data_IF_969357141768
#
_entry.id   IF_969357141768
#
_cell.length_a   1.000
_cell.length_b   1.000
_cell.length_c   1.000
_cell.angle_alpha   90.00
_cell.angle_beta   90.00
_cell.angle_gamma   90.00
#
_symmetry.space_group_name_H-M   'P 1'
#
loop_
_entity.id
_entity.type
_entity.pdbx_description
1 polymer ?
#
# COMPACT_ATOMS: atom_id res chain seq x y z
N UNK A 1 -8.37 -0.98 9.12
CA UNK A 1 -7.75 -1.04 7.66
C UNK A 1 -6.26 -1.97 7.26
N UNK A 2 -5.18 -1.21 7.99
CA UNK A 2 -4.09 -1.21 7.90
C UNK A 2 -3.90 -2.82 8.43
N UNK A 3 -3.97 -3.40 10.13
CA UNK A 3 -4.04 -4.36 10.72
C UNK A 3 -4.85 -5.84 9.76
N UNK A 4 -6.29 -5.20 9.39
CA UNK A 4 -6.75 -6.42 8.97
C UNK A 4 -6.57 -6.57 7.24
N UNK A 5 -5.88 -6.24 6.44
CA UNK A 5 -5.17 -6.10 5.84
C UNK A 5 -3.87 -7.18 6.01
N UNK A 6 -3.08 -6.80 6.82
CA UNK A 6 -1.87 -7.63 7.17
C UNK A 6 -2.01 -9.22 7.40
N UNK A 7 -3.65 -9.02 8.65
CA UNK A 7 -4.18 -10.53 8.61
C UNK A 7 -4.44 -11.31 7.84
N UNK A 8 -5.16 -10.58 6.94
CA UNK A 8 -5.87 -11.27 5.48
C UNK A 8 -5.01 -11.52 4.46
N UNK A 9 -3.64 -10.95 4.20
CA UNK A 9 -2.51 -11.41 3.41
C UNK A 9 -1.65 -12.71 4.26
N UNK A 10 -1.87 -12.17 5.57
CA UNK A 10 -0.89 -13.95 6.32
C UNK A 10 -1.84 -15.10 5.83
N UNK A 11 -2.87 -14.99 6.40
CA UNK A 11 -4.04 -16.18 6.43
C UNK A 11 -3.88 -16.58 4.98
N UNK A 12 -4.67 -15.31 3.85
CA UNK A 12 -4.19 -15.91 2.46
C UNK A 12 -2.59 -16.92 2.22
N UNK A 13 -1.28 -16.33 2.83
CA UNK A 13 -0.37 -16.66 2.53
C UNK A 13 -0.42 -18.43 3.17
N UNK A 14 -0.65 -18.56 4.51
CA UNK A 14 -0.81 -19.36 4.85
C UNK A 14 -1.82 -20.90 4.50
N UNK A 15 -2.71 -20.38 4.24
CA UNK A 15 -3.47 -21.24 3.23
C UNK A 15 -3.11 -22.09 2.18
N UNK A 16 -2.27 -20.69 1.05
CA UNK A 16 -1.41 -21.24 -0.27
C UNK A 16 -0.36 -22.27 0.24
N UNK A 17 0.09 -21.81 1.23
CA UNK A 17 1.56 -22.84 2.05
C UNK A 17 0.51 -24.18 2.51
N UNK A 18 -0.30 -24.23 2.80
CA UNK A 18 -1.17 -25.25 3.07
C UNK A 18 -1.29 -26.32 2.24
N UNK A 19 -2.05 -25.87 1.14
CA UNK A 19 -2.82 -26.43 -0.04
C UNK A 19 -1.59 -27.12 -0.54
N UNK A 20 -0.31 -26.26 -0.60
CA UNK A 20 0.98 -26.34 -1.75
C UNK A 20 1.34 -27.82 -1.34
N UNK A 21 1.69 -28.52 -0.04
CA UNK A 21 1.96 -29.90 0.26
C UNK A 21 1.17 -30.96 -0.68
N UNK A 22 -0.05 -30.83 -0.74
CA UNK A 22 -1.01 -31.51 -1.13
C UNK A 22 -1.34 -31.02 -3.11
N UNK A 23 -1.51 -30.11 -3.40
CA UNK A 23 -0.87 -29.59 -4.66
C UNK A 23 -0.46 -28.60 -5.13
N UNK A 24 0.58 -28.81 -5.86
CA UNK A 24 2.05 -28.05 -5.60
C UNK A 24 1.26 -26.74 -6.97
N UNK A 25 0.71 -27.12 -7.67
CA UNK A 25 -0.11 -26.03 -8.60
C UNK A 25 -0.33 -24.77 -8.26
N UNK A 26 -0.93 -24.94 -6.91
CA UNK A 26 -1.60 -23.70 -6.19
C UNK A 26 -0.67 -22.27 -6.26
N UNK A 27 0.81 -22.87 -6.31
CA UNK A 27 1.71 -21.52 -6.04
C UNK A 27 1.64 -20.97 -7.83
N UNK A 28 1.14 -21.36 -8.40
CA UNK A 28 0.79 -20.24 -9.63
C UNK A 28 -0.41 -19.14 -9.49
N UNK A 29 -1.02 -19.72 -8.25
CA UNK A 29 -1.87 -18.67 -7.55
C UNK A 29 -1.33 -17.08 -7.24
N UNK A 30 0.29 -17.66 -6.55
CA UNK A 30 0.95 -15.99 -5.85
C UNK A 30 1.50 -15.15 -7.10
N UNK A 31 1.65 -15.60 -8.39
CA UNK A 31 1.61 -14.84 -9.45
C UNK A 31 0.24 -13.94 -9.74
N UNK A 32 -0.78 -14.01 -9.03
CA UNK A 32 -2.02 -13.12 -9.02
C UNK A 32 -2.18 -12.66 -7.34
N UNK A 33 -1.73 -13.10 -6.92
CA UNK A 33 -2.03 -13.06 -5.05
C UNK A 33 -1.19 -11.82 -4.36
N UNK A 34 0.55 -12.39 -4.99
CA UNK A 34 1.23 -11.70 -4.89
C UNK A 34 1.34 -9.99 -5.50
N UNK A 35 1.32 -9.91 -6.67
CA UNK A 35 0.93 -8.27 -6.46
C UNK A 35 -0.17 -7.50 -6.43
N UNK A 36 -1.16 -8.34 -5.66
CA UNK A 36 -2.35 -7.74 -5.38
C UNK A 36 -1.58 -7.84 -3.57
N UNK A 37 -0.88 -8.19 -3.11
CA UNK A 37 -0.15 -7.76 -1.59
C UNK A 37 0.44 -7.19 -1.47
N UNK A 38 1.39 -7.00 -2.57
CA UNK A 38 2.30 -5.81 -2.91
C UNK A 38 2.03 -4.59 -3.10
N UNK A 39 0.85 -4.38 -3.82
CA UNK A 39 -0.15 -3.30 -4.16
C UNK A 39 -0.54 -2.75 -3.03
N UNK A 40 -1.41 -3.57 -2.45
CA UNK A 40 -1.91 -3.66 -0.55
C UNK A 40 -0.65 -2.76 0.05
N UNK A 41 0.34 -3.62 0.16
CA UNK A 41 1.67 -2.85 1.22
C UNK A 41 2.48 -1.58 0.40
N UNK A 42 1.96 -1.71 -0.72
CA UNK A 42 2.76 -0.64 -1.20
C UNK A 42 1.49 0.59 -0.85
N UNK A 43 0.69 0.60 -1.29
CA UNK A 43 -0.67 1.96 -0.44
C UNK A 43 -0.18 1.36 0.90
N UNK A 44 0.23 1.00 1.45
CA UNK A 44 0.57 1.30 3.01
C UNK A 44 1.97 1.80 3.33
N UNK A 45 2.46 1.54 2.38
CA UNK A 45 3.95 2.16 2.41
C UNK A 45 3.42 3.90 1.85
N UNK A 46 2.94 4.27 0.82
CA UNK A 46 2.39 5.35 -0.28
C UNK A 46 1.59 6.16 0.60
N UNK A 47 0.45 5.85 1.83
CA UNK A 47 -0.55 6.38 2.22
C UNK A 47 0.10 7.33 3.55
N UNK A 48 1.63 7.36 3.49
CA UNK A 48 2.44 8.37 3.75
C UNK A 48 2.29 9.39 3.59
N UNK A 49 2.44 10.00 2.19
CA UNK A 49 2.28 10.77 1.12
C UNK A 49 1.33 11.28 1.21
N UNK A 50 0.19 10.27 0.82
CA UNK A 50 -1.46 10.80 0.30
C UNK A 50 -1.89 11.55 0.93
N UNK A 51 -1.59 11.88 2.75
CA UNK A 51 -2.41 12.33 3.79
C UNK A 51 -1.81 13.48 3.49
N UNK A 52 -0.69 14.06 3.24
CA UNK A 52 -0.16 15.35 2.92
C UNK A 52 -0.71 15.96 1.41
N UNK A 53 -1.64 15.12 0.98
CA UNK A 53 -2.61 15.72 -0.14
C UNK A 53 -3.96 16.30 0.21
N UNK A 54 -4.61 15.38 0.81
CA UNK A 54 -6.02 15.68 1.43
C UNK A 54 -6.22 16.92 2.70
N UNK A 55 -4.84 17.12 3.15
CA UNK A 55 -5.18 18.39 4.28
C UNK A 55 -4.80 19.52 3.61
N UNK A 56 -5.59 20.46 2.51
CA UNK A 56 -5.51 21.22 1.73
C UNK A 56 -4.87 22.68 2.93
N UNK A 57 -4.57 22.37 4.26
CA UNK A 57 -3.88 23.20 4.96
C UNK A 57 -2.28 23.74 4.97
N UNK A 58 -1.80 22.13 4.87
CA UNK A 58 -0.34 22.50 4.87
C UNK A 58 0.29 22.59 3.54
N UNK A 59 -0.78 22.38 2.29
CA UNK A 59 -0.33 22.78 1.35
C UNK A 59 -0.57 24.02 0.83
N UNK A 60 -1.56 24.55 1.79
CA UNK A 60 -1.58 26.31 1.78
C UNK A 60 -0.16 26.97 2.23
N UNK A 61 0.02 26.33 3.52
CA UNK A 61 1.67 26.85 3.93
C UNK A 61 2.99 26.91 3.03
N UNK A 62 3.09 25.37 2.54
CA UNK A 62 4.11 25.29 1.37
C UNK A 62 4.28 26.21 0.18
N UNK A 63 3.17 26.59 0.26
CA UNK A 63 2.77 27.38 -1.33
C UNK A 63 3.04 29.02 -1.05
N UNK A 64 2.49 29.60 0.19
CA UNK A 64 2.84 30.45 1.24
C UNK A 64 4.43 30.71 1.16
N UNK A 65 5.06 29.56 1.10
CA UNK A 65 6.69 29.90 1.71
C UNK A 65 7.10 30.10 0.01
N UNK A 66 6.84 29.69 -0.96
CA UNK A 66 6.97 29.39 -2.40
C UNK A 66 6.60 30.90 -2.74
N UNK A 67 5.75 31.66 -2.48
CA UNK A 67 4.94 32.93 -3.21
C UNK A 67 6.55 33.82 -3.08
N UNK A 68 7.54 33.92 -2.44
CA UNK A 68 8.41 35.33 -2.46
C UNK A 68 9.03 35.02 -3.61
N UNK A 69 9.38 34.06 -4.53
CA UNK A 69 10.46 34.48 -5.82
C UNK A 69 9.46 34.81 -6.93
N UNK A 70 7.96 34.97 -6.87
CA UNK A 70 7.42 35.29 -8.06
C UNK A 70 6.77 36.45 -8.02
N UNK A 71 7.27 37.18 -7.24
CA UNK A 71 6.81 38.66 -7.09
C UNK A 71 8.32 39.60 -6.70
N UNK A 72 9.92 39.02 -7.15
CA UNK A 72 10.52 39.61 -7.72
C UNK A 72 10.73 39.53 -9.25
#
# INVERSE_FOLDING_TARGET
MRRQFLVLSFLVLAAIGGIWTVWKPIAWSLVVVGPLILWGLADMYLATATILRNFPIVGRYLMEALRPEIYQ
#
